data_IF_300551646906
#
_entry.id   IF_300551646906
#
_cell.length_a   1.000
_cell.length_b   1.000
_cell.length_c   1.000
_cell.angle_alpha   90.00
_cell.angle_beta   90.00
_cell.angle_gamma   90.00
#
_symmetry.space_group_name_H-M   'P 1'
#
loop_
_entity.id
_entity.type
_entity.pdbx_description
1 polymer ?
#
# COMPACT_ATOMS: atom_id res chain seq x y z
N UNK A 1 9.19 15.35 10.23
CA UNK A 1 9.21 13.90 10.60
C UNK A 1 8.62 13.03 9.66
N UNK A 2 8.61 12.38 8.72
CA UNK A 2 8.28 11.16 8.02
C UNK A 2 9.32 10.35 6.72
N UNK A 3 10.08 9.83 7.32
CA UNK A 3 11.07 9.07 6.51
C UNK A 3 10.43 7.98 5.73
N UNK A 4 10.78 7.62 4.65
CA UNK A 4 10.78 6.16 4.19
C UNK A 4 9.61 5.58 3.83
N UNK A 5 9.23 5.93 2.35
CA UNK A 5 8.60 5.37 1.28
C UNK A 5 9.59 5.61 -0.15
N UNK A 6 10.81 5.05 -0.06
CA UNK A 6 11.16 4.96 -1.69
C UNK A 6 9.95 3.95 -2.41
N UNK A 7 9.38 4.41 -2.96
CA UNK A 7 8.22 3.54 -3.67
C UNK A 7 8.90 4.21 -5.06
N UNK A 8 9.89 3.48 -5.78
CA UNK A 8 10.21 3.80 -6.94
C UNK A 8 9.61 3.67 -8.34
N UNK A 9 7.96 4.64 -8.18
CA UNK A 9 7.17 4.78 -9.01
C UNK A 9 6.54 6.09 -9.20
N UNK A 10 6.45 7.03 -9.44
CA UNK A 10 6.60 8.58 -9.49
C UNK A 10 4.92 8.69 -9.57
N UNK A 11 4.07 7.85 -10.34
CA UNK A 11 2.53 7.29 -9.88
C UNK A 11 2.36 7.01 -8.64
N UNK A 12 2.83 6.48 -7.65
CA UNK A 12 2.79 5.81 -6.37
C UNK A 12 3.14 6.81 -5.54
N UNK A 13 3.49 7.84 -5.08
CA UNK A 13 3.86 8.79 -4.54
C UNK A 13 2.61 8.62 -3.14
N UNK A 14 3.34 9.14 -1.64
CA UNK A 14 2.87 9.15 -0.75
C UNK A 14 1.64 9.41 -0.45
N UNK A 15 1.21 10.41 -1.50
CA UNK A 15 -0.21 11.44 -1.23
C UNK A 15 -1.05 10.84 -2.26
N UNK A 16 -0.73 9.50 -2.94
CA UNK A 16 -2.02 8.64 -3.58
C UNK A 16 -2.36 7.66 -3.47
N UNK A 17 -0.75 6.62 -2.18
CA UNK A 17 -1.02 5.61 -1.22
C UNK A 17 -2.46 5.43 -0.45
N UNK A 18 -3.99 5.26 -1.07
CA UNK A 18 -4.57 4.94 0.47
C UNK A 18 -4.47 3.54 1.06
N UNK A 19 -4.67 3.63 2.20
CA UNK A 19 -5.09 2.54 2.95
C UNK A 19 -6.12 1.84 2.51
N UNK A 20 -5.80 0.44 1.88
CA UNK A 20 -7.16 -0.33 1.40
C UNK A 20 -7.52 -1.85 2.96
N UNK A 21 -8.68 -1.78 3.36
CA UNK A 21 -9.26 -2.61 4.03
C UNK A 21 -8.76 -3.97 3.44
N UNK A 22 -7.95 -4.45 4.91
CA UNK A 22 -7.60 -5.69 4.30
C UNK A 22 -9.03 -7.02 4.26
N UNK A 23 -8.61 -7.93 3.35
CA UNK A 23 -9.59 -8.83 3.30
C UNK A 23 -9.24 -10.07 4.14
N UNK A 24 -10.14 -11.00 3.72
CA UNK A 24 -10.04 -12.08 4.75
C UNK A 24 -9.17 -12.70 4.33
N UNK A 25 -8.66 -12.89 3.37
CA UNK A 25 -7.75 -13.71 3.11
C UNK A 25 -6.36 -13.42 3.49
N UNK A 26 -6.25 -12.02 3.36
CA UNK A 26 -4.78 -10.86 3.50
C UNK A 26 -4.44 -11.30 5.15
N UNK A 27 -6.04 -11.44 5.71
CA UNK A 27 -5.68 -11.63 7.32
C UNK A 27 -4.60 -13.31 7.69
N UNK A 28 -5.03 -14.12 6.56
CA UNK A 28 -5.21 -15.47 7.14
C UNK A 28 -3.58 -15.71 6.44
N UNK A 29 -3.27 -15.02 5.67
CA UNK A 29 -1.59 -15.15 5.26
C UNK A 29 -0.60 -13.90 6.08
N UNK A 30 -1.31 -13.48 7.04
CA UNK A 30 -0.46 -12.83 7.72
C UNK A 30 -0.42 -11.19 7.16
N UNK A 31 -0.58 -10.79 6.61
CA UNK A 31 -0.47 -9.21 5.53
C UNK A 31 -1.04 -8.53 6.48
N UNK A 32 -0.35 -7.37 7.27
CA UNK A 32 -0.64 -6.32 8.14
C UNK A 32 -1.26 -5.61 7.76
N UNK A 33 -1.19 -4.69 6.51
CA UNK A 33 -1.68 -3.67 5.90
C UNK A 33 -1.42 -3.58 3.95
N UNK A 34 -2.64 -2.98 3.46
CA UNK A 34 -2.54 -3.26 2.04
C UNK A 34 -2.99 -1.38 1.44
N UNK A 35 -1.57 -1.18 0.48
CA UNK A 35 -2.12 0.17 0.49
C UNK A 35 -2.35 0.26 -1.15
N UNK A 36 -3.31 0.63 -1.71
CA UNK A 36 -3.36 0.96 -3.29
C UNK A 36 -3.24 2.31 -3.57
N UNK A 37 -2.33 2.24 -4.40
CA UNK A 37 -2.32 3.81 -5.14
C UNK A 37 -3.85 4.44 -5.81
N UNK A 38 -4.05 5.05 -5.73
CA UNK A 38 -5.15 5.86 -5.89
C UNK A 38 -5.07 5.80 -7.74
N UNK A 39 -3.71 6.62 -7.94
CA UNK A 39 -3.82 6.69 -9.63
C UNK A 39 -3.20 5.49 -10.44
N UNK A 40 -2.43 5.02 -10.06
CA UNK A 40 -1.92 3.42 -10.74
C UNK A 40 -2.68 2.12 -10.48
N UNK A 41 -3.56 1.99 -9.07
CA UNK A 41 -4.32 1.30 -8.47
C UNK A 41 -3.58 0.15 -8.58
N UNK A 42 -2.44 0.33 -8.27
CA UNK A 42 -1.26 -1.06 -7.66
C UNK A 42 -1.34 -1.20 -6.28
N UNK A 43 -2.01 -2.43 -5.92
CA UNK A 43 -1.32 -2.56 -4.27
C UNK A 43 -0.42 -3.12 -4.09
N UNK A 44 0.08 -2.92 -3.47
CA UNK A 44 1.42 -3.09 -2.23
C UNK A 44 1.50 -3.31 -0.57
N UNK A 45 0.46 -4.51 -0.89
CA UNK A 45 0.97 -5.36 0.57
C UNK A 45 2.27 -5.11 1.47
N UNK A 46 2.29 -4.98 2.42
CA UNK A 46 3.06 -4.24 3.47
C UNK A 46 2.68 -6.05 4.43
N UNK A 47 3.61 -6.62 4.34
CA UNK A 47 3.68 -8.00 5.54
C UNK A 47 4.28 -7.42 7.07
#
# INVERSE_FOLDING_TARGET
MMTKATIVNPCCDSVHLRRRRRTLWERLVGIKEVYICSNCHKETPLK
#
